data_IF_596253266098
#
_entry.id   IF_596253266098
#
_cell.length_a   1.000
_cell.length_b   1.000
_cell.length_c   1.000
_cell.angle_alpha   90.00
_cell.angle_beta   90.00
_cell.angle_gamma   90.00
#
_symmetry.space_group_name_H-M   'P 1'
#
loop_
_entity.id
_entity.type
_entity.pdbx_description
1 polymer ?
#
# COMPACT_ATOMS: atom_id res chain seq x y z
N UNK A 1 18.77 -64.69 39.66
CA UNK A 1 17.36 -63.72 39.50
C UNK A 1 17.92 -63.11 37.89
N UNK A 2 17.17 -63.43 37.39
CA UNK A 2 16.87 -63.33 35.18
C UNK A 2 16.49 -62.35 34.97
N UNK A 3 17.31 -60.99 34.55
CA UNK A 3 16.94 -60.04 33.74
C UNK A 3 15.68 -60.30 32.71
N UNK A 4 14.55 -59.80 32.63
CA UNK A 4 13.83 -59.90 31.50
C UNK A 4 13.88 -57.91 31.27
N UNK A 5 13.98 -57.95 29.48
CA UNK A 5 14.32 -56.60 28.80
C UNK A 5 12.79 -56.65 28.37
N UNK A 6 12.46 -55.41 28.39
CA UNK A 6 11.17 -54.94 27.90
C UNK A 6 11.61 -54.44 26.27
N UNK A 7 10.44 -55.30 25.50
CA UNK A 7 10.41 -55.01 24.00
C UNK A 7 9.88 -53.54 23.66
N UNK A 8 10.36 -52.76 22.60
CA UNK A 8 10.00 -51.45 22.26
C UNK A 8 8.92 -52.33 21.30
N UNK A 9 8.07 -51.56 21.18
CA UNK A 9 6.84 -51.31 20.47
C UNK A 9 6.92 -50.04 19.90
N UNK A 10 6.54 -50.51 17.87
CA UNK A 10 7.14 -49.52 17.26
C UNK A 10 5.73 -48.66 17.23
N UNK A 11 6.18 -47.66 17.57
CA UNK A 11 4.84 -46.56 17.71
C UNK A 11 4.27 -46.66 16.04
N UNK A 12 3.03 -47.12 15.49
CA UNK A 12 2.27 -46.86 14.19
C UNK A 12 1.85 -45.49 14.29
N UNK A 13 2.47 -44.16 13.66
CA UNK A 13 1.60 -43.15 12.98
C UNK A 13 0.42 -43.47 13.23
N UNK A 14 -0.67 -42.29 13.98
CA UNK A 14 -1.52 -42.42 13.56
C UNK A 14 -2.19 -42.10 11.91
N UNK A 15 -3.32 -42.78 11.86
CA UNK A 15 -3.93 -42.35 9.80
C UNK A 15 -4.58 -40.61 10.41
N UNK A 16 -4.27 -40.22 9.42
CA UNK A 16 -5.02 -38.19 9.72
C UNK A 16 -6.22 -38.19 9.64
N UNK A 17 -6.35 -37.49 10.34
CA UNK A 17 -8.16 -37.42 10.67
C UNK A 17 -8.54 -36.46 9.44
N UNK A 18 -8.00 -36.16 8.33
CA UNK A 18 -8.28 -35.45 7.33
C UNK A 18 -9.54 -36.12 6.48
N UNK A 19 -10.64 -35.84 5.21
CA UNK A 19 -11.40 -36.23 4.73
C UNK A 19 -11.03 -36.19 3.22
N UNK A 20 -11.09 -37.40 2.37
CA UNK A 20 -10.42 -37.62 1.19
C UNK A 20 -10.40 -36.46 0.66
N UNK A 21 -11.00 -35.20 0.44
CA UNK A 21 -11.32 -34.00 0.01
C UNK A 21 -10.32 -33.03 1.04
N UNK A 22 -10.20 -32.75 1.48
CA UNK A 22 -8.63 -32.10 3.03
C UNK A 22 -7.71 -32.48 2.49
N UNK A 23 -7.47 -33.70 1.98
CA UNK A 23 -6.19 -34.54 1.87
C UNK A 23 -6.01 -33.93 0.66
N UNK A 24 -6.70 -33.86 -0.09
CA UNK A 24 -6.66 -33.56 -1.64
C UNK A 24 -6.30 -31.89 -2.04
N UNK A 25 -6.92 -31.35 -0.94
CA UNK A 25 -6.97 -29.52 -1.15
C UNK A 25 -5.54 -29.50 -0.34
N UNK A 26 -4.69 -30.09 0.57
CA UNK A 26 -3.73 -30.24 1.52
C UNK A 26 -2.42 -30.11 0.44
N UNK A 27 -2.68 -31.86 -0.23
CA UNK A 27 -1.43 -31.54 -2.26
C UNK A 27 -1.96 -31.16 -2.29
N UNK A 28 -3.03 -30.40 -2.75
CA UNK A 28 -2.97 -29.36 -4.05
C UNK A 28 -2.09 -28.16 -3.59
N UNK A 29 -2.61 -27.40 -2.65
CA UNK A 29 -1.46 -26.93 -1.86
C UNK A 29 0.14 -27.11 -1.38
N UNK A 30 0.12 -28.24 -1.63
CA UNK A 30 1.65 -28.53 -0.85
C UNK A 30 2.73 -28.65 -2.33
N UNK A 31 1.44 -29.15 -3.25
CA UNK A 31 2.32 -29.15 -4.49
C UNK A 31 2.29 -27.53 -5.68
N UNK A 32 1.50 -27.28 -5.09
CA UNK A 32 1.61 -25.47 -5.39
C UNK A 32 2.54 -24.99 -4.98
N UNK A 33 2.77 -25.08 -3.67
CA UNK A 33 4.08 -24.53 -2.93
C UNK A 33 5.27 -25.09 -3.59
N UNK A 34 5.66 -26.65 -3.94
CA UNK A 34 6.64 -26.99 -4.16
C UNK A 34 7.03 -26.49 -5.77
N UNK A 35 6.04 -26.33 -6.63
CA UNK A 35 5.63 -26.00 -7.98
C UNK A 35 6.52 -24.35 -7.77
N UNK A 36 5.72 -23.89 -7.08
CA UNK A 36 6.38 -22.16 -6.91
C UNK A 36 8.48 -22.10 -5.97
N UNK A 37 8.36 -23.04 -5.45
CA UNK A 37 9.91 -23.23 -4.61
C UNK A 37 10.70 -23.98 -5.72
N UNK A 38 10.19 -24.46 -6.82
CA UNK A 38 11.08 -25.20 -7.94
C UNK A 38 11.04 -24.24 -9.12
N UNK A 39 10.24 -23.32 -9.91
CA UNK A 39 10.21 -22.34 -9.99
C UNK A 39 11.24 -20.95 -9.89
N UNK A 40 11.20 -20.92 -8.42
CA UNK A 40 12.35 -19.88 -8.22
C UNK A 40 13.60 -20.56 -7.86
N UNK A 41 14.12 -21.25 -7.82
CA UNK A 41 15.01 -22.39 -8.00
C UNK A 41 15.46 -22.36 -9.03
N UNK A 42 14.60 -22.95 -10.13
CA UNK A 42 15.19 -22.77 -11.85
C UNK A 42 15.31 -21.13 -12.52
N UNK A 43 14.83 -20.19 -11.19
CA UNK A 43 14.86 -18.94 -11.48
C UNK A 43 16.34 -18.50 -11.87
N UNK A 44 16.40 -18.93 -10.41
CA UNK A 44 17.94 -18.46 -9.83
C UNK A 44 19.20 -19.38 -10.16
N UNK A 45 19.05 -19.66 -10.44
CA UNK A 45 19.70 -21.01 -11.56
C UNK A 45 20.01 -21.03 -13.17
N UNK A 46 19.38 -20.39 -13.44
CA UNK A 46 19.51 -19.94 -15.28
C UNK A 46 19.56 -18.39 -15.49
N UNK A 47 19.98 -17.61 -14.27
CA UNK A 47 21.30 -16.54 -14.85
C UNK A 47 22.50 -16.75 -15.22
N UNK A 48 22.40 -16.04 -16.25
CA UNK A 48 23.85 -15.92 -17.06
C UNK A 48 25.18 -15.43 -16.26
N UNK A 49 25.81 -15.90 -15.61
CA UNK A 49 27.03 -15.54 -15.64
C UNK A 49 28.06 -15.26 -16.02
N UNK A 50 27.95 -13.52 -16.29
CA UNK A 50 28.43 -12.94 -16.99
C UNK A 50 30.09 -13.24 -16.50
N UNK A 51 30.86 -13.77 -17.36
CA UNK A 51 32.40 -14.38 -17.24
C UNK A 51 33.19 -12.85 -17.06
N UNK A 52 34.49 -13.12 -16.15
CA UNK A 52 35.38 -11.83 -16.28
C UNK A 52 36.07 -12.26 -17.53
N UNK A 53 36.92 -10.86 -18.19
CA UNK A 53 37.80 -10.38 -18.68
C UNK A 53 38.71 -10.09 -18.23
N UNK A 54 40.12 -10.18 -17.77
CA UNK A 54 40.70 -9.34 -17.41
C UNK A 54 42.48 -9.67 -18.53
N UNK A 55 43.53 -9.33 -19.23
CA UNK A 55 43.73 -7.98 -19.03
C UNK A 55 44.66 -7.49 -19.94
N UNK A 56 44.69 -6.51 -20.02
CA UNK A 56 45.37 -5.56 -20.98
C UNK A 56 45.79 -4.01 -21.10
N UNK A 57 46.43 -3.66 -20.00
CA UNK A 57 47.53 -2.19 -20.02
C UNK A 57 46.51 -0.74 -20.04
N UNK A 58 47.28 0.21 -19.26
CA UNK A 58 47.00 1.52 -19.08
C UNK A 58 47.69 2.32 -20.04
N UNK A 59 47.26 3.57 -20.54
CA UNK A 59 47.52 4.62 -19.94
C UNK A 59 46.60 5.47 -19.66
N UNK A 60 46.13 6.50 -18.91
CA UNK A 60 45.69 7.84 -17.90
C UNK A 60 45.46 9.01 -18.93
N UNK A 61 43.52 8.74 -19.03
CA UNK A 61 43.03 10.28 -18.72
C UNK A 61 41.60 10.55 -17.82
N UNK A 62 42.11 11.30 -16.89
CA UNK A 62 41.23 11.75 -15.97
C UNK A 62 39.86 12.03 -16.49
N UNK A 63 38.43 12.20 -15.86
CA UNK A 63 37.49 12.76 -15.47
C UNK A 63 36.49 11.96 -14.69
N UNK A 64 36.13 12.72 -13.75
CA UNK A 64 34.85 11.92 -12.78
C UNK A 64 33.96 11.91 -12.87
N UNK A 65 33.20 11.08 -13.08
CA UNK A 65 31.62 10.74 -13.00
C UNK A 65 30.68 10.99 -12.21
N UNK A 66 29.84 11.38 -11.40
CA UNK A 66 29.20 11.21 -10.21
C UNK A 66 28.94 9.81 -9.84
N UNK A 67 29.89 9.14 -8.89
CA UNK A 67 29.48 7.83 -8.29
C UNK A 67 28.36 8.42 -7.39
N UNK A 68 27.28 7.84 -7.95
CA UNK A 68 25.78 7.35 -7.36
C UNK A 68 26.84 7.10 -5.56
N UNK A 69 26.00 7.19 -4.47
CA UNK A 69 26.34 6.31 -3.35
C UNK A 69 25.77 4.73 -3.31
N UNK A 70 26.64 3.81 -3.16
CA UNK A 70 26.31 2.46 -2.92
C UNK A 70 25.29 2.04 -2.39
N UNK A 71 24.48 1.57 -2.87
CA UNK A 71 22.83 1.30 -1.92
C UNK A 71 22.96 0.30 -0.93
N UNK A 72 22.73 0.52 0.67
CA UNK A 72 23.17 -0.17 1.63
C UNK A 72 22.11 -0.58 1.88
N UNK A 73 22.21 -2.22 2.16
CA UNK A 73 20.84 -2.89 2.39
C UNK A 73 20.53 -3.41 4.12
N UNK A 74 21.14 -2.35 4.92
CA UNK A 74 21.21 -2.65 6.30
C UNK A 74 19.76 -2.26 6.57
N UNK A 75 18.93 -3.45 7.30
CA UNK A 75 17.06 -3.16 7.98
C UNK A 75 17.55 -2.22 8.97
N UNK A 76 16.58 -1.48 9.21
CA UNK A 76 16.66 -0.33 10.23
C UNK A 76 16.08 1.09 10.25
N UNK A 77 14.88 1.24 10.44
CA UNK A 77 14.06 2.28 10.75
C UNK A 77 14.63 3.67 10.67
N UNK A 78 14.65 5.17 9.93
CA UNK A 78 15.43 6.07 10.34
C UNK A 78 13.21 6.77 10.89
N UNK A 79 13.06 6.67 12.47
CA UNK A 79 12.17 7.86 12.74
C UNK A 79 12.93 8.19 13.72
N UNK A 80 13.30 9.81 13.96
CA UNK A 80 14.14 10.29 14.82
C UNK A 80 13.15 10.37 15.93
N UNK A 81 12.91 9.99 17.10
CA UNK A 81 12.55 10.32 18.28
C UNK A 81 12.95 10.96 18.99
N UNK A 82 12.36 12.54 18.27
CA UNK A 82 12.67 13.95 18.55
C UNK A 82 12.07 14.36 20.05
N UNK A 83 12.18 14.24 21.03
CA UNK A 83 11.60 14.41 22.16
C UNK A 83 12.22 15.65 22.61
N UNK A 84 12.11 16.56 22.45
CA UNK A 84 12.46 18.55 22.86
C UNK A 84 11.24 19.05 23.18
N UNK A 85 11.56 19.18 24.38
CA UNK A 85 11.03 20.01 25.55
C UNK A 85 11.88 21.31 25.63
N UNK A 86 11.55 22.56 24.65
CA UNK A 86 12.07 23.85 24.34
C UNK A 86 11.20 24.41 24.69
N UNK A 87 11.41 25.13 26.43
CA UNK A 87 10.88 26.36 26.18
C UNK A 87 12.03 27.79 26.18
N UNK A 88 11.56 28.60 25.28
CA UNK A 88 11.72 29.58 24.72
C UNK A 88 11.49 31.16 25.18
N UNK A 89 11.56 31.67 26.30
CA UNK A 89 11.43 32.95 26.56
C UNK A 89 11.87 33.67 25.53
N UNK A 90 11.40 34.74 25.10
CA UNK A 90 11.99 36.17 24.90
C UNK A 90 10.20 36.72 23.80
N UNK A 91 9.55 37.98 24.14
CA UNK A 91 10.14 38.72 24.69
C UNK A 91 9.82 40.24 25.06
N UNK A 92 8.40 40.90 25.43
CA UNK A 92 8.30 42.22 25.47
C UNK A 92 7.62 43.13 23.89
N UNK A 93 6.26 43.01 24.49
CA UNK A 93 5.73 44.70 24.21
C UNK A 93 4.52 44.89 24.90
N UNK A 94 4.92 46.13 25.71
CA UNK A 94 4.07 46.09 26.86
C UNK A 94 3.03 47.50 26.25
N UNK A 95 1.76 47.15 27.14
CA UNK A 95 0.60 48.34 26.53
C UNK A 95 -0.32 48.32 27.16
N UNK A 96 -0.33 49.35 28.64
CA UNK A 96 -0.96 49.45 29.50
C UNK A 96 -2.76 49.74 28.95
N UNK A 97 -3.33 49.03 29.62
CA UNK A 97 -5.32 49.72 30.05
C UNK A 97 -5.77 48.93 31.20
N UNK A 98 -5.88 50.05 32.07
CA UNK A 98 -6.55 50.03 33.15
C UNK A 98 -8.36 49.75 32.85
N UNK A 99 -8.76 49.25 33.66
CA UNK A 99 -10.33 48.96 34.95
C UNK A 99 -10.85 48.55 34.70
N UNK A 100 -11.73 48.45 36.15
CA UNK A 100 -12.97 47.97 37.25
C UNK A 100 -13.73 47.01 36.82
N UNK A 101 -13.06 45.87 38.30
CA UNK A 101 -14.58 45.46 39.22
C UNK A 101 -16.12 45.61 38.38
N UNK A 102 -16.64 44.86 38.55
CA UNK A 102 -18.01 44.92 38.76
C UNK A 102 -18.65 43.10 39.28
N UNK A 103 -18.86 43.37 40.43
CA UNK A 103 -19.77 42.10 41.12
C UNK A 103 -20.94 41.64 40.88
N UNK A 104 -21.43 40.68 40.46
CA UNK A 104 -22.96 40.36 40.96
C UNK A 104 -23.37 38.70 40.84
N UNK A 105 -23.30 38.68 41.43
CA UNK A 105 -24.15 37.27 42.06
C UNK A 105 -25.51 36.95 41.80
N UNK A 106 -26.31 35.54 41.40
CA UNK A 106 -27.36 35.39 41.36
C UNK A 106 -28.07 34.17 41.03
N UNK A 107 -27.71 33.09 42.31
CA UNK A 107 -28.43 31.45 41.52
C UNK A 107 -29.88 31.60 41.05
N UNK A 108 -29.97 30.52 40.64
CA UNK A 108 -31.22 30.05 40.07
C UNK A 108 -31.54 28.75 39.21
N UNK A 109 -31.47 27.59 39.82
CA UNK A 109 -30.94 26.29 39.42
C UNK A 109 -32.60 25.63 38.94
N UNK A 110 -32.91 25.07 37.97
CA UNK A 110 -33.69 24.24 37.78
C UNK A 110 -34.05 23.33 36.30
N UNK A 111 -34.01 22.40 35.43
CA UNK A 111 -34.22 21.54 34.76
C UNK A 111 -34.86 21.65 33.37
N UNK A 112 -34.76 20.80 32.48
CA UNK A 112 -33.98 19.96 31.55
C UNK A 112 -33.37 19.63 30.55
N UNK A 113 -32.78 18.69 30.02
CA UNK A 113 -32.28 18.72 28.89
C UNK A 113 -32.67 18.59 27.30
N UNK A 114 -31.87 17.64 26.44
CA UNK A 114 -31.68 18.73 25.54
C UNK A 114 -32.12 18.40 24.19
N UNK A 115 -32.28 18.85 22.43
CA UNK A 115 -31.29 19.56 21.74
C UNK A 115 -31.66 19.06 20.36
N UNK A 116 -31.60 20.12 19.71
CA UNK A 116 -31.41 19.65 17.80
C UNK A 116 -30.73 20.94 17.24
N UNK A 117 -29.50 21.08 16.76
CA UNK A 117 -28.94 22.10 16.10
C UNK A 117 -28.01 22.07 15.57
N UNK A 118 -28.68 22.64 14.29
CA UNK A 118 -28.28 21.76 13.11
C UNK A 118 -26.62 21.60 12.42
N UNK A 119 -26.29 21.51 11.72
CA UNK A 119 -24.93 21.64 11.48
C UNK A 119 -24.88 21.49 9.94
N UNK A 120 -24.57 22.99 9.10
CA UNK A 120 -24.10 23.36 8.15
C UNK A 120 -23.82 22.67 7.35
N UNK A 121 -24.34 22.07 5.97
CA UNK A 121 -23.79 21.54 5.08
C UNK A 121 -22.99 22.39 3.86
N UNK A 122 -21.51 21.72 3.39
CA UNK A 122 -20.43 22.72 2.22
C UNK A 122 -21.63 21.93 0.85
N UNK A 123 -21.86 22.89 0.08
CA UNK A 123 -22.22 22.85 -0.91
C UNK A 123 -20.70 22.71 -2.32
N UNK A 124 -20.90 21.71 -3.38
CA UNK A 124 -19.73 21.88 -4.21
C UNK A 124 -19.26 23.03 -4.92
N UNK A 125 -18.55 23.74 -5.19
CA UNK A 125 -18.97 24.64 -6.31
C UNK A 125 -18.13 24.33 -7.38
N UNK A 126 -17.66 23.87 -8.96
CA UNK A 126 -17.35 23.72 -10.16
C UNK A 126 -16.33 24.59 -10.11
N UNK A 127 -15.24 23.55 -10.89
CA UNK A 127 -14.47 24.40 -12.03
C UNK A 127 -13.17 25.19 -11.59
N UNK A 128 -11.85 24.17 -10.97
CA UNK A 128 -10.43 24.67 -11.76
C UNK A 128 -9.47 23.60 -11.30
N UNK A 129 -9.01 22.59 -11.85
CA UNK A 129 -8.23 21.33 -11.50
C UNK A 129 -6.92 22.88 -12.13
N UNK A 130 -6.06 22.93 -11.10
CA UNK A 130 -4.98 23.45 -10.39
C UNK A 130 -4.22 22.11 -9.86
N UNK A 131 -2.78 22.06 -10.30
CA UNK A 131 -1.70 20.97 -9.71
C UNK A 131 -1.67 21.46 -8.11
N UNK A 132 -2.07 20.72 -7.25
CA UNK A 132 -2.39 21.10 -5.82
C UNK A 132 -0.41 21.51 -5.49
N UNK A 133 0.33 22.81 -4.91
CA UNK A 133 1.33 22.85 -4.62
C UNK A 133 0.74 22.43 -3.09
N UNK A 134 2.65 22.50 -2.09
CA UNK A 134 2.42 22.07 -0.96
C UNK A 134 1.17 23.02 0.34
N UNK A 135 0.13 23.73 -0.19
CA UNK A 135 -0.70 24.50 0.50
C UNK A 135 -2.08 23.67 0.43
N UNK A 136 -2.13 22.64 -0.29
CA UNK A 136 -3.67 22.01 -0.32
C UNK A 136 -4.06 22.00 1.16
N UNK A 137 -5.50 21.81 1.37
CA UNK A 137 -5.48 20.94 2.89
C UNK A 137 -5.37 20.12 2.78
N UNK A 138 -4.99 19.48 3.81
CA UNK A 138 -4.34 18.56 4.66
C UNK A 138 -5.89 17.75 5.16
N UNK A 139 -5.73 16.80 4.85
CA UNK A 139 -7.11 15.79 5.71
C UNK A 139 -7.29 15.67 6.89
N UNK A 140 -7.60 15.25 7.13
CA UNK A 140 -7.62 15.16 8.64
C UNK A 140 -7.10 13.76 9.09
N UNK A 141 -6.43 13.41 9.89
CA UNK A 141 -5.54 12.01 10.65
C UNK A 141 -6.69 11.04 11.09
N UNK A 142 -6.33 9.74 10.63
CA UNK A 142 -6.97 8.74 11.61
C UNK A 142 -5.82 8.49 12.72
N UNK A 143 -6.92 7.74 13.71
CA UNK A 143 -6.37 7.68 15.08
C UNK A 143 -4.91 6.69 14.97
N UNK A 144 -3.98 7.38 15.50
CA UNK A 144 -2.91 6.70 15.95
C UNK A 144 -1.74 7.12 16.11
N UNK A 145 -0.47 6.86 16.13
CA UNK A 145 0.78 7.34 16.69
C UNK A 145 1.40 8.19 15.59
N UNK A 146 1.22 9.45 15.36
CA UNK A 146 1.37 9.95 14.11
C UNK A 146 3.00 10.18 14.09
N UNK A 147 3.42 9.77 12.97
CA UNK A 147 5.25 9.63 12.53
C UNK A 147 5.33 10.36 10.84
N UNK A 148 6.51 11.12 11.15
CA UNK A 148 7.03 11.41 9.82
C UNK A 148 8.32 11.02 9.24
N UNK A 149 8.71 11.49 8.27
CA UNK A 149 9.91 11.10 7.60
C UNK A 149 10.53 12.51 6.45
N UNK A 150 12.12 12.51 6.78
CA UNK A 150 12.55 13.92 5.43
C UNK A 150 11.76 13.40 4.04
N UNK A 151 11.32 14.92 3.48
CA UNK A 151 10.82 14.88 2.29
C UNK A 151 12.20 14.67 1.45
N UNK A 152 11.67 14.27 0.14
CA UNK A 152 12.92 14.36 -1.20
C UNK A 152 13.25 12.89 -1.34
N UNK A 153 14.62 12.72 -1.93
CA UNK A 153 14.63 11.65 -2.50
C UNK A 153 14.68 10.13 -1.44
N UNK A 154 14.49 9.10 -1.44
CA UNK A 154 14.48 8.09 -0.80
C UNK A 154 14.63 7.03 -1.30
N UNK A 155 16.06 6.26 -0.89
CA UNK A 155 16.86 5.34 -1.63
C UNK A 155 16.86 4.19 -0.39
N UNK A 156 15.57 4.41 0.52
CA UNK A 156 15.16 3.10 1.45
C UNK A 156 13.97 2.94 1.41
N UNK A 157 12.98 1.94 1.48
CA UNK A 157 11.56 1.90 1.81
C UNK A 157 11.43 3.00 3.18
N UNK A 158 10.15 3.76 3.09
CA UNK A 158 9.74 3.98 4.60
C UNK A 158 8.60 2.97 5.21
N UNK A 159 8.78 2.72 6.66
CA UNK A 159 8.25 1.91 6.86
C UNK A 159 7.35 2.34 7.72
N UNK A 160 6.02 2.48 7.65
CA UNK A 160 5.12 2.83 8.37
C UNK A 160 4.61 1.64 9.72
N UNK A 161 5.19 1.55 10.72
CA UNK A 161 4.89 0.40 11.50
C UNK A 161 3.13 0.17 12.09
N UNK A 162 2.97 -1.01 12.63
CA UNK A 162 1.93 -1.43 12.82
C UNK A 162 1.13 -0.65 14.06
N UNK A 163 -0.20 0.44 13.30
CA UNK A 163 -0.31 1.30 13.87
C UNK A 163 -0.11 2.76 13.81
N UNK A 164 1.04 3.26 13.24
CA UNK A 164 1.34 4.16 13.36
C UNK A 164 0.56 5.11 11.91
N UNK A 165 0.46 6.36 11.82
CA UNK A 165 -0.15 7.11 11.14
C UNK A 165 1.25 8.12 10.87
N UNK A 166 1.39 7.75 9.02
CA UNK A 166 2.79 8.69 8.31
C UNK A 166 2.32 10.07 8.11
N UNK A 167 2.19 10.79 8.41
CA UNK A 167 1.43 12.15 8.18
C UNK A 167 2.61 13.09 6.99
N UNK A 168 2.96 13.06 5.58
CA UNK A 168 3.64 13.42 4.87
C UNK A 168 3.72 14.87 4.86
N UNK A 169 2.31 15.82 5.42
CA UNK A 169 1.94 17.12 5.21
C UNK A 169 2.12 17.83 4.09
N UNK A 170 1.44 16.66 3.31
CA UNK A 170 1.73 17.20 1.09
C UNK A 170 3.35 17.68 0.98
N UNK A 171 4.10 16.87 1.10
CA UNK A 171 5.53 16.84 0.84
C UNK A 171 5.64 15.81 -0.24
N UNK A 172 6.40 15.85 -0.76
CA UNK A 172 6.74 15.28 -1.63
C UNK A 172 8.20 14.19 -1.49
N UNK A 173 7.94 12.98 -2.08
CA UNK A 173 8.84 12.06 -1.76
C UNK A 173 9.02 11.04 -2.66
N UNK A 174 10.44 10.84 -3.26
CA UNK A 174 10.80 10.86 -4.42
C UNK A 174 11.68 9.40 -4.49
N UNK A 175 10.96 8.34 -5.23
CA UNK A 175 11.45 7.00 -5.02
C UNK A 175 12.49 7.03 -5.78
N UNK A 176 14.14 7.15 -5.14
CA UNK A 176 15.63 6.88 -5.40
C UNK A 176 15.94 6.07 -6.33
N UNK A 177 17.35 5.81 -6.61
CA UNK A 177 18.03 4.70 -7.67
C UNK A 177 17.92 3.20 -6.93
N UNK A 178 18.10 3.21 -5.84
CA UNK A 178 18.11 2.27 -4.76
C UNK A 178 16.41 1.67 -4.63
N UNK A 179 15.96 2.49 -4.91
CA UNK A 179 14.34 1.20 -4.80
C UNK A 179 14.50 0.80 -6.18
N UNK A 180 14.38 1.46 -7.42
CA UNK A 180 14.42 0.92 -8.22
C UNK A 180 14.43 1.80 -9.75
N UNK A 181 13.95 1.92 -11.12
CA UNK A 181 13.95 2.94 -11.69
C UNK A 181 12.74 3.34 -12.28
N UNK A 182 11.68 3.09 -11.65
CA UNK A 182 10.34 3.05 -12.00
C UNK A 182 9.70 2.67 -13.42
N UNK A 183 10.23 2.07 -13.78
CA UNK A 183 10.43 1.34 -15.25
C UNK A 183 9.39 -0.16 -14.42
N UNK A 184 8.85 -1.31 -15.78
CA UNK A 184 7.64 -2.28 -15.59
C UNK A 184 9.17 -3.23 -15.11
N UNK A 185 9.82 -3.06 -14.24
CA UNK A 185 10.95 -4.67 -13.87
C UNK A 185 10.25 -4.85 -12.68
N UNK A 186 10.00 -5.99 -11.77
CA UNK A 186 9.17 -6.61 -11.28
C UNK A 186 10.00 -7.04 -9.72
N UNK A 187 11.23 -6.36 -9.88
CA UNK A 187 11.96 -6.41 -8.68
C UNK A 187 12.33 -5.40 -8.17
N UNK A 188 11.61 -4.22 -8.13
CA UNK A 188 11.75 -3.03 -7.63
C UNK A 188 11.21 -2.98 -5.88
N UNK A 189 11.72 -2.19 -5.13
CA UNK A 189 11.68 -2.00 -4.20
C UNK A 189 10.50 -0.90 -3.51
N UNK A 190 9.38 -0.86 -2.58
CA UNK A 190 8.46 -0.10 -2.83
C UNK A 190 9.00 1.27 -1.99
N UNK A 191 8.69 2.39 -2.18
CA UNK A 191 8.44 3.59 -1.65
C UNK A 191 8.13 3.79 0.26
N UNK A 192 6.85 3.07 0.15
CA UNK A 192 6.64 2.64 1.12
C UNK A 192 6.13 1.18 1.75
N UNK A 193 6.47 0.94 2.64
CA UNK A 193 5.74 -0.56 3.24
C UNK A 193 4.73 0.05 4.40
N UNK A 194 3.93 -0.36 4.81
CA UNK A 194 2.57 -0.27 5.61
C UNK A 194 2.20 -1.30 6.23
N UNK A 195 2.63 -1.47 6.80
CA UNK A 195 2.34 -2.79 8.34
C UNK A 195 0.99 -2.65 8.28
N UNK A 196 0.25 -4.19 8.80
CA UNK A 196 -1.11 -4.15 9.38
C UNK A 196 -1.27 -3.10 10.41
N UNK A 197 -2.48 -2.82 10.28
CA UNK A 197 -2.92 -1.41 11.21
C UNK A 197 -2.81 0.18 10.81
N UNK A 198 -1.19 0.16 9.39
CA UNK A 198 -0.81 1.44 9.10
C UNK A 198 -1.74 2.17 8.74
N UNK A 199 -1.16 3.77 8.44
CA UNK A 199 -1.88 4.64 8.05
C UNK A 199 -0.59 5.43 7.15
N UNK A 200 -0.92 5.96 5.54
CA UNK A 200 -0.15 7.01 4.88
C UNK A 200 -1.09 7.88 4.56
N UNK A 201 -0.35 9.18 5.05
CA UNK A 201 -2.07 10.40 4.84
C UNK A 201 -0.95 12.07 4.35
N UNK A 202 -1.74 12.31 3.20
CA UNK A 202 -1.23 13.88 3.00
C UNK A 202 0.15 13.54 1.96
N UNK A 203 0.77 12.29 1.40
CA UNK A 203 1.70 12.17 0.37
C UNK A 203 1.88 13.10 -0.68
N UNK A 204 2.94 13.41 -1.17
CA UNK A 204 3.19 13.49 -2.85
C UNK A 204 4.12 12.54 -3.02
N UNK A 205 3.64 11.77 -4.02
CA UNK A 205 5.26 10.63 -4.58
C UNK A 205 5.50 10.46 -5.86
N UNK A 206 6.31 10.07 -6.08
CA UNK A 206 6.60 9.53 -7.77
C UNK A 206 8.13 9.20 -7.88
N UNK A 207 8.44 8.55 -8.85
CA UNK A 207 9.65 8.68 -9.31
C UNK A 207 9.62 6.84 -8.92
N UNK A 208 11.32 6.19 -9.06
CA UNK A 208 11.22 4.96 -8.92
C UNK A 208 11.34 4.13 -7.91
N UNK A 209 11.10 2.72 -7.95
CA UNK A 209 10.68 1.69 -6.77
C UNK A 209 9.01 0.89 -7.63
N UNK A 210 8.48 0.86 -6.24
CA UNK A 210 7.21 -0.08 -6.65
C UNK A 210 5.88 0.40 -5.84
N UNK A 211 6.01 1.68 -5.71
CA UNK A 211 4.66 2.64 -4.95
C UNK A 211 5.07 2.15 -3.64
N UNK A 212 3.47 2.37 -3.36
CA UNK A 212 3.29 1.70 -1.80
C UNK A 212 2.41 0.36 -1.47
N UNK A 213 3.31 -0.38 -0.89
CA UNK A 213 2.72 -1.65 0.05
C UNK A 213 2.13 -2.10 0.87
N UNK A 214 0.91 -2.93 1.06
CA UNK A 214 0.08 -2.42 2.28
C UNK A 214 0.35 -4.13 2.63
N UNK A 215 1.29 -4.51 3.95
CA UNK A 215 1.64 -5.93 4.43
C UNK A 215 0.11 -6.10 4.71
N UNK A 216 -0.99 -5.66 5.46
CA UNK A 216 -1.52 -5.90 5.63
C UNK A 216 -3.10 -5.16 5.53
N UNK A 217 -3.98 -4.80 6.47
CA UNK A 217 -5.02 -3.97 6.52
C UNK A 217 -4.10 -2.30 6.75
N UNK A 218 -4.89 -1.55 5.99
CA UNK A 218 -4.04 -0.52 5.72
C UNK A 218 -4.92 0.84 5.55
N UNK A 219 -4.88 2.05 5.78
CA UNK A 219 -5.64 3.00 4.78
C UNK A 219 -4.14 4.43 4.16
N UNK A 220 -4.34 4.66 3.18
CA UNK A 220 -3.99 5.94 2.11
C UNK A 220 -5.26 6.53 2.16
N UNK A 221 -4.84 8.25 2.38
CA UNK A 221 -5.54 8.83 2.67
C UNK A 221 -5.00 10.55 1.83
N UNK A 222 -5.93 10.63 1.11
CA UNK A 222 -5.24 12.30 0.50
C UNK A 222 -4.22 12.08 0.10
N UNK A 223 -3.42 11.19 -0.66
CA UNK A 223 -1.95 10.80 -1.19
C UNK A 223 -2.36 11.04 -3.00
N UNK A 224 -1.27 11.85 -3.26
CA UNK A 224 -1.01 11.94 -4.69
C UNK A 224 0.32 11.18 -5.60
N UNK A 225 -0.30 10.20 -6.37
CA UNK A 225 1.13 9.83 -7.03
C UNK A 225 1.23 10.56 -8.33
N UNK A 226 2.28 11.34 -8.60
CA UNK A 226 2.15 12.49 -9.56
C UNK A 226 2.95 11.61 -10.96
N UNK A 227 3.50 10.34 -11.09
CA UNK A 227 3.84 9.91 -12.29
C UNK A 227 4.40 8.21 -11.30
N UNK A 228 3.25 7.48 -11.75
CA UNK A 228 2.70 5.75 -10.89
C UNK A 228 4.35 5.16 -11.97
N UNK A 229 4.71 4.62 -10.97
CA UNK A 229 6.31 3.73 -11.73
C UNK A 229 5.55 2.39 -12.04
N UNK A 230 5.70 1.43 -11.45
CA UNK A 230 5.67 0.11 -12.39
C UNK A 230 4.37 0.04 -11.80
N UNK A 231 3.80 -0.17 -10.36
CA UNK A 231 2.40 0.17 -10.04
C UNK A 231 2.59 1.71 -8.73
N UNK A 232 1.25 1.67 -8.40
CA UNK A 232 0.64 3.33 -7.06
C UNK A 232 0.75 2.60 -5.83
N UNK A 233 0.50 1.25 -6.18
CA UNK A 233 0.23 0.51 -4.31
C UNK A 233 -0.12 -0.91 -4.87
N UNK A 234 0.59 -1.58 -4.16
CA UNK A 234 0.65 -3.02 -3.90
C UNK A 234 -0.19 -3.68 -2.82
N UNK A 235 -1.42 -4.66 -3.03
CA UNK A 235 -1.75 -5.73 -1.65
C UNK A 235 -0.87 -6.17 -1.77
N UNK A 236 -0.13 -6.94 -0.97
CA UNK A 236 0.83 -8.45 -0.47
C UNK A 236 0.09 -9.27 -0.74
N UNK A 237 0.18 -10.41 -1.68
CA UNK A 237 0.20 -11.89 -1.23
C UNK A 237 1.52 -12.19 -0.49
N UNK A 238 1.06 -13.81 -0.08
CA UNK A 238 2.46 -14.18 0.82
C UNK A 238 3.51 -13.84 0.67
N UNK A 239 4.11 -13.89 -0.91
CA UNK A 239 5.51 -13.99 -1.18
C UNK A 239 6.15 -12.81 -1.20
N UNK A 240 4.85 -11.19 -1.69
CA UNK A 240 5.20 -10.33 -1.44
C UNK A 240 5.55 -9.57 0.48
N UNK A 241 4.92 -10.15 0.97
CA UNK A 241 4.56 -10.18 2.50
C UNK A 241 5.76 -10.81 2.92
N UNK A 242 6.06 -11.81 2.89
CA UNK A 242 7.60 -12.27 3.67
C UNK A 242 8.45 -10.87 2.93
N UNK A 243 8.77 -10.87 1.81
CA UNK A 243 9.88 -10.55 1.46
C UNK A 243 9.91 -8.39 2.03
N UNK A 244 8.82 -7.49 2.04
CA UNK A 244 8.37 -6.58 2.90
C UNK A 244 8.68 -6.63 4.32
N UNK A 245 7.94 -7.77 4.94
CA UNK A 245 8.40 -8.46 6.45
C UNK A 245 10.11 -8.39 6.43
N UNK A 246 10.58 -8.69 5.94
CA UNK A 246 12.26 -8.86 6.29
C UNK A 246 12.96 -7.42 5.85
N UNK A 247 12.40 -6.25 4.93
CA UNK A 247 12.89 -5.39 5.30
C UNK A 247 12.40 -4.22 6.56
N UNK A 248 11.15 -4.18 6.49
CA UNK A 248 10.42 -3.49 7.64
C UNK A 248 10.78 -4.20 9.32
N UNK A 249 11.47 -5.77 9.17
CA UNK A 249 11.90 -6.10 10.71
C UNK A 249 10.54 -7.07 11.37
N UNK A 250 9.69 -6.94 10.94
CA UNK A 250 8.74 -7.42 11.73
C UNK A 250 8.19 -9.15 10.86
N UNK A 251 6.62 -9.34 11.66
CA UNK A 251 6.23 -10.93 10.83
C UNK A 251 5.25 -10.21 9.77
N UNK A 252 5.35 -11.36 9.17
CA UNK A 252 4.63 -11.16 7.84
C UNK A 252 3.40 -11.64 8.17
N UNK A 253 2.91 -12.16 9.55
CA UNK A 253 1.54 -12.42 10.02
C UNK A 253 0.84 -11.61 9.92
N UNK A 254 -0.75 -12.23 8.75
CA UNK A 254 -1.77 -10.75 9.29
C UNK A 254 -2.91 -11.97 9.48
N UNK A 255 -3.82 -10.70 10.70
CA UNK A 255 -5.09 -11.34 11.11
C UNK A 255 -6.26 -11.03 10.49
N UNK A 256 -6.71 -12.37 9.78
CA UNK A 256 -8.09 -12.22 8.70
C UNK A 256 -7.61 -11.78 7.12
N UNK A 257 -8.76 -11.55 6.73
CA UNK A 257 -9.08 -10.98 5.85
C UNK A 257 -8.51 -8.88 5.84
N UNK A 258 -7.27 -9.01 5.47
CA UNK A 258 -7.11 -7.41 5.16
C UNK A 258 -7.77 -6.70 4.48
N UNK A 259 -7.75 -5.66 5.39
CA UNK A 259 -9.02 -4.55 4.86
C UNK A 259 -7.97 -2.96 4.67
N UNK A 260 -7.87 -2.71 3.08
CA UNK A 260 -7.24 -1.55 2.45
C UNK A 260 -8.27 -0.34 1.68
N UNK A 261 -7.99 0.35 2.85
CA UNK A 261 -8.82 2.33 2.19
C UNK A 261 -8.05 3.03 1.61
N UNK A 262 -8.33 3.21 0.34
CA UNK A 262 -7.68 4.24 -0.66
C UNK A 262 -8.71 5.22 -0.49
N UNK A 263 -8.69 6.11 -0.15
CA UNK A 263 -9.66 7.51 0.00
C UNK A 263 -8.86 8.91 -0.27
N UNK A 264 -9.92 9.69 -1.01
CA UNK A 264 -9.70 10.88 -2.13
C UNK A 264 -7.87 11.48 -2.33
N UNK A 265 -7.94 9.85 -3.08
CA UNK A 265 -6.37 9.54 -3.79
C UNK A 265 -5.83 10.22 -5.17
N UNK A 266 -5.20 10.77 -5.37
CA UNK A 266 -5.06 10.93 -6.70
C UNK A 266 -4.12 9.80 -7.91
N UNK A 267 -4.26 9.67 -8.78
CA UNK A 267 -2.89 8.76 -9.43
C UNK A 267 -2.90 8.86 -10.94
N UNK A 268 -1.92 9.19 -11.44
CA UNK A 268 -1.41 9.58 -12.71
C UNK A 268 -0.40 9.06 -13.49
N UNK A 269 -0.82 8.72 -14.66
CA UNK A 269 0.47 8.54 -16.11
C UNK A 269 0.92 6.82 -15.65
N UNK A 270 0.09 5.81 -14.57
CA UNK A 270 0.56 4.48 -14.63
C UNK A 270 0.41 4.07 -16.02
N UNK A 271 1.73 3.40 -16.61
CA UNK A 271 1.95 2.87 -17.37
C UNK A 271 0.74 1.04 -17.97
N UNK A 272 0.52 0.60 -16.76
CA UNK A 272 -0.10 -0.60 -16.74
C UNK A 272 -1.14 -0.62 -15.65
N UNK A 273 -0.86 -0.49 -14.55
CA UNK A 273 -2.00 -1.14 -13.43
C UNK A 273 -1.64 0.21 -12.15
N UNK A 274 -2.38 0.95 -11.83
CA UNK A 274 -2.37 1.64 -10.42
C UNK A 274 -2.29 0.66 -9.57
N UNK A 275 -3.65 -0.27 -9.19
CA UNK A 275 -3.41 -0.99 -7.93
C UNK A 275 -2.95 -2.94 -8.18
N UNK A 276 -2.29 -2.91 -7.68
CA UNK A 276 -1.88 -4.37 -7.67
C UNK A 276 -2.39 -4.96 -6.79
N UNK A 277 -3.22 -6.71 -6.95
CA UNK A 277 -3.40 -7.20 -5.65
C UNK A 277 -3.22 -8.84 -6.09
N UNK A 278 -2.26 -8.69 -5.10
CA UNK A 278 -1.27 -10.26 -4.84
C UNK A 278 -2.09 -11.26 -3.67
N UNK A 279 -3.05 -10.89 -3.08
CA UNK A 279 -3.76 -11.67 -2.20
C UNK A 279 -4.91 -11.25 -1.85
N UNK A 280 -5.63 -12.26 -0.99
CA UNK A 280 -7.31 -11.77 -0.39
C UNK A 280 -7.66 -10.20 0.27
N UNK A 281 -7.97 -9.54 -0.41
CA UNK A 281 -8.35 -8.08 0.87
C UNK A 281 -9.55 -7.51 0.64
N UNK A 282 -10.13 -7.10 1.42
CA UNK A 282 -10.97 -5.92 1.08
C UNK A 282 -10.76 -4.96 0.82
N UNK A 283 -11.39 -4.21 -0.19
CA UNK A 283 -10.54 -2.40 -1.26
C UNK A 283 -11.78 -2.04 -0.92
N UNK A 284 -11.28 -1.01 -0.59
CA UNK A 284 -12.34 0.51 -0.58
C UNK A 284 -11.01 1.37 -1.14
N UNK A 285 -11.95 2.19 -2.74
CA UNK A 285 -11.84 2.99 -3.79
C UNK A 285 -12.72 4.05 -3.40
N UNK A 286 -12.66 5.04 -2.70
CA UNK A 286 -13.44 6.45 -2.28
C UNK A 286 -13.15 7.61 -2.72
N UNK A 287 -13.93 8.65 -3.69
CA UNK A 287 -13.31 10.00 -4.26
C UNK A 287 -11.96 9.96 -4.75
N UNK A 288 -11.86 8.45 -4.96
CA UNK A 288 -10.40 8.63 -6.03
C UNK A 288 -10.10 9.15 -6.99
N UNK A 289 -9.05 9.80 -7.92
CA UNK A 289 -8.99 10.43 -9.17
C UNK A 289 -7.77 9.55 -9.73
N UNK A 290 -8.00 8.77 -11.06
CA UNK A 290 -7.00 8.04 -12.08
C UNK A 290 -7.01 9.09 -13.22
N UNK A 291 -5.61 9.32 -13.80
CA UNK A 291 -5.47 10.06 -14.86
C UNK A 291 -4.59 9.29 -15.80
N UNK A 292 -4.91 9.01 -16.66
CA UNK A 292 -4.24 7.79 -17.10
C UNK A 292 -3.74 6.53 -16.60
N UNK A 293 -4.29 5.29 -16.69
CA UNK A 293 -3.81 3.80 -16.70
C UNK A 293 -4.15 3.10 -17.79
N UNK A 294 -3.55 1.98 -17.90
CA UNK A 294 -4.26 1.06 -18.24
C UNK A 294 -5.38 0.06 -17.99
N UNK A 295 -5.12 -0.28 -16.42
CA UNK A 295 -5.96 -0.96 -15.11
C UNK A 295 -5.85 0.08 -14.09
N UNK A 296 -7.34 -0.15 -13.85
CA UNK A 296 -7.05 0.62 -12.56
C UNK A 296 -6.83 -0.31 -11.08
N UNK A 297 -7.52 -1.61 -11.04
CA UNK A 297 -7.03 -2.49 -10.14
C UNK A 297 -6.88 -3.74 -10.77
N UNK A 298 -6.30 -4.68 -10.46
CA UNK A 298 -6.05 -5.72 -11.63
C UNK A 298 -5.34 -6.97 -10.53
N UNK A 299 -6.39 -7.92 -10.11
CA UNK A 299 -5.60 -9.00 -9.64
C UNK A 299 -4.26 -9.73 -9.90
N UNK A 300 -3.34 -10.48 -9.49
CA UNK A 300 -2.19 -10.87 -9.97
C UNK A 300 -3.03 -11.95 -11.48
N UNK A 301 -2.20 -12.08 -12.43
CA UNK A 301 -2.79 -12.62 -13.18
C UNK A 301 -2.53 -13.74 -13.60
N UNK A 302 -3.36 -14.88 -13.24
CA UNK A 302 -3.64 -16.27 -13.74
C UNK A 302 -3.52 -16.85 -12.21
N UNK A 303 -3.40 -16.45 -11.34
CA UNK A 303 -4.24 -16.43 -9.84
C UNK A 303 -5.61 -16.98 -9.64
N UNK A 304 -5.78 -17.64 -9.37
CA UNK A 304 -7.22 -18.64 -9.30
C UNK A 304 -8.10 -18.27 -7.68
N UNK A 305 -6.79 -18.09 -6.69
CA UNK A 305 -6.49 -18.12 -5.12
C UNK A 305 -7.09 -17.22 -4.62
N UNK A 306 -6.87 -15.82 -5.31
CA UNK A 306 -7.12 -14.44 -5.17
C UNK A 306 -8.67 -14.08 -4.94
N UNK A 307 -9.12 -13.93 -3.32
CA UNK A 307 -10.53 -13.38 -3.19
C UNK A 307 -10.45 -12.23 -2.56
N UNK A 308 -10.71 -11.55 -3.59
CA UNK A 308 -10.40 -9.73 -2.97
C UNK A 308 -12.16 -9.57 -3.40
N UNK A 309 -12.40 -8.86 -2.48
CA UNK A 309 -14.01 -7.82 -2.84
C UNK A 309 -13.50 -6.49 -3.17
N UNK A 310 -13.38 -5.67 -4.21
CA UNK A 310 -13.18 -4.22 -4.20
C UNK A 310 -14.54 -3.38 -4.27
N UNK A 311 -14.49 -2.45 -3.62
CA UNK A 311 -15.83 -1.43 -3.46
C UNK A 311 -15.00 -0.01 -4.25
N UNK A 312 -15.68 0.55 -5.18
CA UNK A 312 -15.46 1.88 -5.83
C UNK A 312 -16.35 2.53 -5.51
N UNK A 313 -16.26 3.42 -5.04
CA UNK A 313 -17.58 4.83 -4.71
C UNK A 313 -16.73 6.27 -4.98
N UNK A 314 -17.90 7.22 -5.56
CA UNK A 314 -17.48 8.42 -5.97
C UNK A 314 -15.85 8.71 -6.56
N UNK A 315 -15.63 7.65 -7.56
CA UNK A 315 -14.23 8.37 -7.87
C UNK A 315 -14.68 8.27 -9.47
N UNK A 316 -13.28 9.39 -9.67
CA UNK A 316 -13.35 9.62 -10.93
C UNK A 316 -12.52 8.92 -12.22
N UNK A 317 -12.27 8.08 -13.15
CA UNK A 317 -11.04 7.46 -14.02
C UNK A 317 -11.06 7.94 -15.12
N UNK A 318 -10.35 8.45 -15.80
CA UNK A 318 -10.37 9.58 -17.14
C UNK A 318 -8.81 8.61 -17.55
N UNK A 319 -8.71 8.53 -18.87
CA UNK A 319 -7.98 8.03 -19.77
C UNK A 319 -7.61 6.39 -19.52
N UNK A 320 -8.32 5.95 -19.23
CA UNK A 320 -8.28 4.42 -19.01
C UNK A 320 -8.32 3.62 -20.38
N UNK A 321 -7.18 3.17 -20.26
CA UNK A 321 -7.12 1.86 -21.43
C UNK A 321 -8.02 0.84 -21.64
N UNK A 322 -8.30 -0.27 -20.79
CA UNK A 322 -8.35 -1.24 -20.99
C UNK A 322 -9.88 -1.60 -19.66
N UNK A 323 -9.53 -1.51 -18.31
CA UNK A 323 -10.43 -1.80 -17.69
C UNK A 323 -10.34 -0.99 -16.00
N UNK A 324 -11.34 -0.96 -15.10
CA UNK A 324 -11.21 -0.58 -14.34
C UNK A 324 -10.97 -1.69 -13.04
N UNK A 325 -11.81 -2.21 -13.15
CA UNK A 325 -11.33 -3.72 -12.50
C UNK A 325 -10.82 -5.04 -13.61
N UNK A 326 -9.94 -5.74 -13.28
CA UNK A 326 -9.69 -7.33 -14.31
C UNK A 326 -9.21 -7.74 -13.13
N UNK A 327 -9.59 -9.06 -13.40
CA UNK A 327 -9.52 -10.52 -12.45
C UNK A 327 -9.46 -11.82 -13.05
N UNK A 328 -8.59 -12.42 -13.48
CA UNK A 328 -8.86 -14.01 -13.22
C UNK A 328 -9.53 -15.03 -12.68
N UNK A 329 -9.32 -14.45 -11.44
CA UNK A 329 -9.86 -15.14 -10.02
C UNK A 329 -11.29 -15.06 -9.63
N UNK A 330 -12.13 -16.31 -9.68
CA UNK A 330 -13.46 -16.48 -9.63
C UNK A 330 -13.99 -15.80 -8.15
N UNK A 331 -12.78 -16.11 -7.45
CA UNK A 331 -13.51 -15.19 -5.41
C UNK A 331 -13.48 -13.79 -5.88
N UNK A 332 -12.82 -13.11 -6.82
CA UNK A 332 -12.30 -11.55 -6.17
C UNK A 332 -13.76 -11.37 -7.18
N UNK A 333 -14.24 -9.70 -6.90
CA UNK A 333 -15.29 -9.51 -6.96
C UNK A 333 -15.19 -7.69 -7.45
N UNK A 334 -16.21 -6.87 -7.54
CA UNK A 334 -15.78 -5.65 -7.63
C UNK A 334 -16.85 -5.50 -7.48
N UNK A 335 -17.63 -4.00 -6.66
CA UNK A 335 -18.99 -3.14 -6.46
C UNK A 335 -18.55 -1.76 -6.82
N UNK A 336 -19.71 -1.46 -7.80
CA UNK A 336 -19.52 0.06 -8.63
C UNK A 336 -20.21 1.16 -7.87
N UNK A 337 -20.16 2.02 -7.64
CA UNK A 337 -21.26 2.98 -7.11
C UNK A 337 -20.97 4.57 -7.19
N UNK A 338 -21.51 5.58 -8.23
CA UNK A 338 -21.30 6.41 -8.28
C UNK A 338 -20.12 6.66 -9.20
N UNK A 339 -19.56 5.92 -9.79
CA UNK A 339 -18.10 5.93 -10.81
C UNK A 339 -18.52 6.77 -12.00
N UNK A 340 -17.53 7.88 -12.54
CA UNK A 340 -17.18 8.12 -14.13
C UNK A 340 -16.20 7.66 -14.63
N UNK A 341 -15.91 6.98 -15.38
CA UNK A 341 -14.88 6.63 -15.89
C UNK A 341 -15.10 6.92 -17.76
N UNK A 342 -13.98 6.51 -18.72
CA UNK A 342 -14.16 6.56 -19.74
C UNK A 342 -13.28 5.30 -20.27
N UNK A 343 -13.32 4.26 -19.23
CA UNK A 343 -12.60 3.15 -19.40
C UNK A 343 -13.47 2.38 -20.58
N UNK A 344 -12.80 1.47 -21.36
CA UNK A 344 -13.88 0.24 -22.39
C UNK A 344 -14.49 -0.42 -21.89
N UNK A 345 -14.00 -1.45 -20.43
CA UNK A 345 -14.17 -1.87 -19.86
C UNK A 345 -14.79 -1.21 -18.31
N UNK A 346 -15.58 -1.39 -17.55
CA UNK A 346 -15.55 -1.30 -16.07
C UNK A 346 -15.29 -2.44 -15.60
N UNK A 347 -15.56 -3.66 -16.32
CA UNK A 347 -15.27 -4.71 -15.40
C UNK A 347 -14.65 -5.69 -16.57
N UNK A 348 -13.48 -6.66 -16.49
CA UNK A 348 -13.09 -7.91 -17.13
C UNK A 348 -13.15 -8.74 -16.01
N UNK A 349 -13.93 -9.92 -16.26
CA UNK A 349 -14.11 -11.05 -14.95
C UNK A 349 -15.09 -12.59 -15.72
N UNK A 350 -14.21 -13.14 -15.16
CA UNK A 350 -14.58 -14.54 -15.83
C UNK A 350 -16.38 -14.35 -15.80
N UNK A 351 -17.00 -14.11 -14.74
CA UNK A 351 -18.43 -14.11 -14.65
C UNK A 351 -19.51 -12.83 -14.11
N UNK A 352 -19.99 -12.33 -15.03
CA UNK A 352 -21.17 -10.76 -14.72
C UNK A 352 -21.64 -10.78 -13.31
N UNK A 353 -21.34 -11.88 -12.50
CA UNK A 353 -21.87 -11.69 -11.25
C UNK A 353 -20.66 -11.36 -9.99
N UNK A 354 -19.52 -11.10 -10.84
CA UNK A 354 -18.33 -10.47 -9.94
C UNK A 354 -18.39 -9.27 -10.05
N UNK A 355 -18.87 -8.35 -10.77
CA UNK A 355 -19.21 -7.27 -11.04
C UNK A 355 -20.41 -6.15 -11.15
N UNK A 356 -20.94 -5.95 -9.77
CA UNK A 356 -21.87 -5.88 -9.25
C UNK A 356 -21.78 -4.13 -9.50
N UNK A 357 -23.22 -3.23 -10.56
CA UNK A 357 -22.79 -1.97 -10.54
C UNK A 357 -22.06 -1.63 -11.66
N UNK A 358 -20.84 -2.52 -12.42
CA UNK A 358 -20.87 -2.41 -13.56
C UNK A 358 -22.07 -2.55 -14.74
N UNK A 359 -21.91 -1.73 -16.23
CA UNK A 359 -22.59 -1.53 -17.25
C UNK A 359 -21.62 -2.32 -18.27
N UNK A 360 -20.16 -1.72 -18.22
CA UNK A 360 -19.26 -2.53 -19.64
C UNK A 360 -18.54 -3.44 -18.90
N UNK A 361 -19.31 -4.80 -18.87
CA UNK A 361 -18.17 -5.94 -18.59
C UNK A 361 -17.91 -6.63 -19.97
N UNK A 362 -16.38 -7.16 -19.96
CA UNK A 362 -16.02 -7.43 -20.89
C UNK A 362 -15.42 -9.02 -20.01
N UNK A 363 -15.00 -9.95 -21.18
CA UNK A 363 -13.79 -10.95 -20.90
C UNK A 363 -12.54 -11.02 -21.47
N UNK A 364 -11.65 -11.31 -20.88
CA UNK A 364 -10.29 -11.42 -21.58
C UNK A 364 -9.53 -12.57 -20.87
N UNK A 365 -9.11 -14.40 -21.71
CA UNK A 365 -8.10 -14.99 -21.05
C UNK A 365 -6.65 -14.18 -20.48
N UNK A 366 -6.10 -15.05 -19.46
CA UNK A 366 -4.84 -14.80 -19.08
C UNK A 366 -4.09 -15.56 -20.36
N UNK A 367 -3.03 -14.43 -20.91
CA UNK A 367 -2.16 -15.04 -21.88
C UNK A 367 -0.83 -15.11 -21.61
N UNK A 368 -0.61 -15.35 -20.23
CA UNK A 368 0.75 -14.81 -20.00
C UNK A 368 1.16 -13.46 -19.70
#
# INVERSE_FOLDING_TARGET
>A
MNLAIPSHTTASLQPSSFSPSEQQALTAVIMSMLAYCMQRLLSDMMQPQDQPSSDGQQPTNFNPTPSNPPCSTNPGGQHGSGAGNGNGNNGGNGGNGSNTSGTGAGNGASHTNPGHSATPTPTPTDGAHGTPGPTGTQAPLPPGKVVTAPAGIQNKPIVVHKGEVFDGKNQLYVGGPCLGKGDQDEHQQPLFIVEDGGSLCNVHMKGGGDGVHFMGSGKMVNCVNEDVSEDAVTIDGQGNREHDAGIAGCSPEVGGRPKVEIINCTFKNAADKVVQDNGAADVVMSGDTVEGASKVFRTNGGHADIDSHLQVENCEFNQVKEAVFRTDAPGATVTLANLKTDAPNEAIVLDASQAIGATRIGHKAYSG
#
